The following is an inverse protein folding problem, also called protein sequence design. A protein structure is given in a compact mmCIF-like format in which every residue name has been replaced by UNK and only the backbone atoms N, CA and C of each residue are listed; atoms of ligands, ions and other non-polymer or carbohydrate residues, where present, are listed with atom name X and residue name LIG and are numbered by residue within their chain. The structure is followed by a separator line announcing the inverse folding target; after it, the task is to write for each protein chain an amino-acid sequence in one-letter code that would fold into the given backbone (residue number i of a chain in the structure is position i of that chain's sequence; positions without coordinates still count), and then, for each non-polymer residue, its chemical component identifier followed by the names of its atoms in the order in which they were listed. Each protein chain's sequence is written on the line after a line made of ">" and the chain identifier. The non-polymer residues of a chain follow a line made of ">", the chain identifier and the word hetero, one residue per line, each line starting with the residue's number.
data_IF_469677735565
#
_entry.id   IF_469677735565
#
_cell.length_a   1.000
_cell.length_b   1.000
_cell.length_c   1.000
_cell.angle_alpha   90.00
_cell.angle_beta   90.00
_cell.angle_gamma   90.00
#
_symmetry.space_group_name_H-M   'P 1'
#
loop_
_entity.id
_entity.type
_entity.pdbx_description
1 polymer ?
#
# COMPACT_ATOMS: atom_id res chain seq x y z
N UNK A 1 -12.04 18.01 -12.44
CA UNK A 1 -13.35 18.87 -12.12
C UNK A 1 -14.63 18.92 -12.14
N UNK A 2 -15.46 17.84 -12.62
CA UNK A 2 -16.82 17.92 -12.50
C UNK A 2 -17.26 17.56 -11.34
N UNK A 3 -16.78 16.88 -10.60
CA UNK A 3 -16.95 16.01 -9.13
C UNK A 3 -16.92 17.10 -8.22
N UNK A 4 -15.97 18.23 -8.90
CA UNK A 4 -15.54 18.88 -7.55
C UNK A 4 -14.57 18.62 -6.51
N UNK A 5 -14.40 18.96 -4.98
CA UNK A 5 -13.56 18.79 -4.15
C UNK A 5 -14.27 18.14 -3.12
N UNK A 6 -15.65 18.19 -3.02
CA UNK A 6 -16.46 17.20 -2.32
C UNK A 6 -16.54 16.08 -2.72
N UNK A 7 -17.35 16.00 -3.74
CA UNK A 7 -17.43 14.82 -4.52
C UNK A 7 -16.26 13.75 -5.09
N UNK A 8 -14.81 14.73 -5.22
CA UNK A 8 -13.67 13.59 -5.08
C UNK A 8 -13.58 13.08 -3.44
N UNK A 9 -13.97 13.71 -2.54
CA UNK A 9 -13.69 13.20 -1.36
C UNK A 9 -14.80 12.45 -0.41
N UNK A 10 -15.98 12.51 -1.10
CA UNK A 10 -17.14 11.46 -1.46
C UNK A 10 -16.89 10.20 -1.59
N UNK A 11 -16.47 10.09 -3.02
CA UNK A 11 -16.11 8.60 -3.65
C UNK A 11 -14.62 8.26 -2.85
N UNK A 12 -13.72 8.93 -2.69
CA UNK A 12 -12.83 7.93 -1.38
C UNK A 12 -13.30 7.53 -0.40
N UNK A 13 -13.99 8.42 0.15
CA UNK A 13 -15.16 7.80 1.59
C UNK A 13 -15.69 6.50 1.00
N UNK A 14 -16.21 6.49 0.63
CA UNK A 14 -17.23 5.20 -0.34
C UNK A 14 -15.97 4.14 -0.40
N UNK A 15 -14.62 4.30 -0.92
CA UNK A 15 -14.20 3.22 -1.25
C UNK A 15 -13.22 2.71 0.28
N UNK A 16 -13.51 3.68 1.56
CA UNK A 16 -12.82 3.03 2.68
C UNK A 16 -11.58 4.15 3.43
N UNK A 17 -10.98 5.13 2.16
CA UNK A 17 -9.89 5.67 2.09
C UNK A 17 -10.44 6.94 3.73
N UNK A 18 -9.73 7.82 3.96
CA UNK A 18 -9.92 8.51 5.32
C UNK A 18 -10.48 7.97 6.71
N UNK A 19 -10.79 6.91 6.79
CA UNK A 19 -11.47 6.37 8.10
C UNK A 19 -10.45 4.65 8.14
N UNK A 20 -9.88 4.82 9.65
CA UNK A 20 -9.46 3.13 10.05
C UNK A 20 -10.14 1.92 8.90
N UNK A 21 -9.36 0.96 8.68
CA UNK A 21 -10.30 0.19 7.73
C UNK A 21 -10.62 -1.19 8.98
N UNK A 22 -10.52 -1.22 10.32
CA UNK A 22 -11.22 -1.83 11.18
C UNK A 22 -10.53 -3.39 11.00
N UNK A 23 -8.84 -3.48 10.56
CA UNK A 23 -8.44 -5.00 10.84
C UNK A 23 -8.08 -5.30 12.24
N UNK A 24 -7.98 -4.53 13.20
CA UNK A 24 -7.69 -4.50 14.62
C UNK A 24 -6.51 -4.52 14.74
N UNK A 25 -5.56 -3.84 14.18
CA UNK A 25 -4.20 -3.46 14.83
C UNK A 25 -4.46 -1.60 14.87
N UNK A 26 -3.22 -0.91 15.30
CA UNK A 26 -3.43 0.19 15.33
C UNK A 26 -3.25 0.98 13.89
N UNK A 27 -4.07 2.02 13.59
CA UNK A 27 -4.14 2.68 12.02
C UNK A 27 -4.45 3.84 12.08
N UNK A 28 -3.69 4.49 11.14
CA UNK A 28 -4.06 5.90 10.84
C UNK A 28 -5.04 6.42 9.98
N UNK A 29 -6.28 7.09 9.68
CA UNK A 29 -7.17 7.33 9.05
C UNK A 29 -7.09 7.70 7.69
N UNK A 30 -5.73 8.51 7.39
CA UNK A 30 -4.92 8.53 6.20
C UNK A 30 -6.01 10.82 6.10
N UNK A 31 -5.96 11.12 4.77
CA UNK A 31 -6.20 12.47 4.72
C UNK A 31 -7.57 12.05 3.01
N UNK A 32 -8.37 12.88 2.93
CA UNK A 32 -9.17 13.05 1.74
C UNK A 32 -9.06 14.29 1.29
N UNK A 33 -9.29 14.85 0.34
CA UNK A 33 -9.01 16.47 -0.73
C UNK A 33 -9.71 17.41 0.52
N UNK A 34 -10.80 17.24 1.33
CA UNK A 34 -11.46 17.75 1.82
C UNK A 34 -10.49 18.17 3.18
N UNK A 35 -9.77 17.76 3.73
CA UNK A 35 -8.98 18.10 4.69
C UNK A 35 -8.36 19.71 4.63
N UNK A 36 -8.32 20.09 3.08
CA UNK A 36 -8.06 21.41 3.20
C UNK A 36 -8.28 22.65 3.25
N UNK A 37 -7.44 23.56 4.43
CA UNK A 37 -8.10 24.23 5.14
C UNK A 37 -9.65 25.15 4.28
N UNK A 38 -10.46 25.05 5.28
CA UNK A 38 -11.58 26.37 4.81
C UNK A 38 -11.58 27.65 4.51
N UNK A 39 -10.32 28.28 4.94
CA UNK A 39 -9.42 29.46 4.78
C UNK A 39 -8.81 29.28 3.46
N UNK A 40 -8.71 28.42 2.51
CA UNK A 40 -7.89 28.48 1.01
C UNK A 40 -8.97 29.35 0.52
N UNK A 41 -8.43 30.45 -0.58
CA UNK A 41 -8.66 30.93 -1.73
C UNK A 41 -9.30 30.08 -2.56
N UNK A 42 -10.07 30.41 -3.85
CA UNK A 42 -10.68 30.11 -5.05
C UNK A 42 -9.54 29.33 -5.59
N UNK A 43 -8.81 29.81 -5.95
CA UNK A 43 -7.13 29.05 -6.73
C UNK A 43 -6.57 27.90 -5.96
N UNK A 44 -6.24 28.10 -4.46
CA UNK A 44 -5.78 27.17 -3.89
C UNK A 44 -6.53 26.08 -3.89
N UNK A 45 -8.18 26.29 -3.39
CA UNK A 45 -8.95 25.15 -3.59
C UNK A 45 -9.01 24.44 -4.96
N UNK A 46 -8.99 25.16 -6.18
CA UNK A 46 -8.52 24.81 -7.18
C UNK A 46 -7.79 23.74 -7.76
N UNK A 47 -6.64 23.96 -6.47
CA UNK A 47 -5.16 23.26 -7.23
C UNK A 47 -5.38 21.99 -6.16
N UNK A 48 -6.14 21.93 -4.60
CA UNK A 48 -6.10 20.64 -3.95
C UNK A 48 -7.17 19.94 -4.64
N UNK A 49 -8.68 20.53 -4.90
CA UNK A 49 -9.14 19.22 -6.00
C UNK A 49 -8.52 19.15 -7.29
N UNK A 50 -7.17 19.32 -7.97
CA UNK A 50 -6.97 18.89 -9.07
C UNK A 50 -5.62 17.53 -8.52
N UNK A 51 -4.76 17.92 -7.81
CA UNK A 51 -3.50 17.41 -7.09
C UNK A 51 -5.22 15.94 -6.58
N UNK A 52 -6.10 16.37 -5.59
CA UNK A 52 -6.81 14.95 -4.93
C UNK A 52 -7.18 14.33 -6.06
N UNK A 53 -7.30 15.00 -7.34
CA UNK A 53 -7.99 14.14 -8.40
C UNK A 53 -6.77 12.88 -8.84
N UNK A 54 -5.37 13.54 -8.32
CA UNK A 54 -4.29 12.01 -9.18
C UNK A 54 -3.72 11.49 -7.68
N UNK A 55 -4.48 11.36 -6.23
CA UNK A 55 -3.87 11.05 -5.55
C UNK A 55 -2.24 11.83 -4.94
N UNK A 56 -2.41 13.15 -4.46
CA UNK A 56 -2.02 14.09 -4.42
C UNK A 56 -1.97 15.39 -3.66
N UNK A 57 -1.01 15.90 -2.73
CA UNK A 57 -1.78 17.18 -2.12
C UNK A 57 -2.21 16.46 -0.51
N UNK A 58 -3.68 17.10 -0.30
CA UNK A 58 -4.12 17.15 0.93
C UNK A 58 -4.89 15.34 0.65
N UNK A 59 -4.46 14.04 -0.26
CA UNK A 59 -4.89 13.18 -0.16
C UNK A 59 -3.98 12.27 0.63
N UNK A 60 -4.25 11.31 1.77
CA UNK A 60 -3.03 10.53 2.08
C UNK A 60 -4.19 8.96 2.52
N UNK A 61 -3.07 7.92 2.13
CA UNK A 61 -3.38 6.96 2.62
C UNK A 61 -2.62 5.30 2.54
N UNK A 62 -3.62 4.62 3.59
CA UNK A 62 -2.45 3.68 3.90
C UNK A 62 -2.19 2.57 3.16
N UNK A 63 -1.13 1.49 3.21
CA UNK A 63 -1.28 0.37 1.99
C UNK A 63 -2.15 -0.53 2.40
N UNK A 64 -3.21 -0.77 3.59
CA UNK A 64 -3.90 -1.18 3.48
C UNK A 64 -5.37 -0.76 3.42
N UNK A 65 -5.75 -0.06 3.33
CA UNK A 65 -6.58 0.62 2.64
C UNK A 65 -6.72 1.01 1.24
N UNK A 66 -4.94 1.16 0.37
CA UNK A 66 -5.48 0.98 -0.78
C UNK A 66 -5.34 -0.54 -0.95
N UNK A 67 -4.67 -1.90 -0.59
CA UNK A 67 -4.90 -3.15 -0.47
C UNK A 67 -6.43 -3.32 -0.49
N UNK A 68 -7.36 -3.02 0.25
CA UNK A 68 -8.86 -3.21 0.42
C UNK A 68 -9.58 -2.59 -0.56
N UNK A 69 -8.89 -1.18 -1.66
CA UNK A 69 -9.50 -0.55 -3.00
C UNK A 69 -9.25 -1.90 -3.95
N UNK A 70 -7.83 -2.34 -3.97
CA UNK A 70 -7.86 -3.41 -5.31
C UNK A 70 -8.82 -4.31 -4.35
N UNK A 71 -9.28 -4.73 -3.38
CA UNK A 71 -9.94 -5.80 -3.26
C UNK A 71 -11.00 -5.44 -3.60
N UNK A 72 -11.94 -4.24 -3.72
CA UNK A 72 -13.00 -3.66 -3.64
C UNK A 72 -13.51 -4.02 -5.02
N UNK A 73 -12.52 -3.55 -5.79
CA UNK A 73 -12.50 -3.47 -7.48
C UNK A 73 -11.95 -4.81 -8.10
N UNK A 74 -12.06 -5.79 -7.43
CA UNK A 74 -11.39 -7.15 -7.62
C UNK A 74 -13.18 -7.78 -6.87
N UNK A 75 -13.70 -7.38 -6.40
CA UNK A 75 -15.08 -8.11 -5.85
C UNK A 75 -16.14 -7.50 -6.39
N UNK A 76 -15.89 -7.12 -7.40
CA UNK A 76 -17.28 -6.07 -8.10
C UNK A 76 -17.73 -5.00 -7.75
N UNK A 77 -17.26 -4.28 -6.95
CA UNK A 77 -17.46 -2.58 -6.28
C UNK A 77 -18.12 -3.46 -4.69
N UNK A 78 -17.69 -4.35 -4.34
CA UNK A 78 -17.91 -4.50 -2.79
C UNK A 78 -16.88 -4.63 -1.90
N UNK A 79 -17.43 -3.46 -0.80
CA UNK A 79 -15.98 -3.48 0.05
C UNK A 79 -16.09 -4.31 1.01
N UNK A 80 -15.24 -5.06 1.82
CA UNK A 80 -15.41 -5.43 3.46
C UNK A 80 -14.00 -4.92 3.73
N UNK A 81 -14.81 -5.18 5.03
CA UNK A 81 -13.62 -5.17 5.95
C UNK A 81 -12.53 -6.14 5.88
N UNK A 82 -11.13 -5.75 6.16
CA UNK A 82 -10.24 -6.89 5.89
C UNK A 82 -10.32 -7.47 7.48
N UNK A 83 -9.31 -8.52 7.84
CA UNK A 83 -9.58 -8.73 9.38
C UNK A 83 -8.28 -9.87 8.90
N UNK A 84 -7.41 -9.83 10.13
CA UNK A 84 -6.55 -10.77 10.47
C UNK A 84 -7.18 -12.45 10.99
N UNK A 85 -6.81 -13.16 10.44
CA UNK A 85 -6.54 -14.34 10.89
C UNK A 85 -6.68 -14.80 12.66
N UNK A 86 -5.92 -14.34 13.25
CA UNK A 86 -5.66 -14.31 14.81
C UNK A 86 -7.19 -13.99 15.88
N UNK A 87 -8.01 -13.18 15.47
CA UNK A 87 -9.43 -13.18 16.11
C UNK A 87 -10.51 -13.21 15.81
N UNK A 88 -11.56 -13.78 15.84
CA UNK A 88 -12.80 -13.78 15.59
C UNK A 88 -13.84 -13.26 16.65
N UNK A 89 -13.29 -12.77 17.63
CA UNK A 89 -14.27 -11.55 19.30
C UNK A 89 -13.67 -10.49 19.12
N UNK A 90 -14.67 -9.30 17.99
CA UNK A 90 -14.33 -7.50 17.94
C UNK A 90 -13.86 -7.21 19.44
N UNK A 91 -14.93 -8.09 20.58
CA UNK A 91 -14.64 -7.26 22.10
C UNK A 91 -12.85 -7.35 22.37
N UNK A 92 -12.74 -8.63 22.04
CA UNK A 92 -10.95 -8.74 22.42
C UNK A 92 -10.52 -7.69 21.87
N UNK A 93 -10.57 -7.73 20.53
CA UNK A 93 -10.04 -6.90 19.50
C UNK A 93 -9.96 -4.83 20.08
N UNK A 94 -10.88 -4.98 20.33
CA UNK A 94 -11.62 -3.53 20.93
C UNK A 94 -10.73 -3.20 21.91
N UNK A 95 -10.35 -4.48 23.48
CA UNK A 95 -9.31 -4.19 24.54
C UNK A 95 -7.92 -3.70 23.76
N UNK A 96 -7.70 -4.42 23.24
CA UNK A 96 -6.31 -4.69 23.20
C UNK A 96 -5.85 -3.35 22.07
N UNK A 97 -6.96 -2.84 21.21
CA UNK A 97 -6.41 -2.12 19.98
C UNK A 97 -7.32 -1.13 20.60
N UNK A 98 -7.66 -0.04 21.00
CA UNK A 98 -8.70 0.99 21.28
C UNK A 98 -8.75 1.58 19.98
N UNK A 99 -10.12 2.15 19.84
CA UNK A 99 -9.70 2.45 18.30
C UNK A 99 -9.78 4.23 18.18
N UNK A 100 -8.77 5.13 18.05
CA UNK A 100 -8.58 6.48 17.65
C UNK A 100 -9.09 7.31 17.01
N UNK A 101 -9.45 8.14 18.17
CA UNK A 101 -10.44 9.66 17.32
C UNK A 101 -11.55 9.40 17.38
N UNK A 102 -12.05 8.71 18.17
CA UNK A 102 -13.94 8.40 18.74
C UNK A 102 -14.37 7.85 17.20
N UNK A 103 -13.56 6.52 16.91
CA UNK A 103 -14.39 5.60 16.63
C UNK A 103 -14.35 4.05 17.12
N UNK A 104 -15.43 3.48 16.67
CA UNK A 104 -15.65 2.64 17.75
C UNK A 104 -15.05 1.35 16.01
N UNK A 105 -14.59 0.00 16.39
CA UNK A 105 -14.58 -0.88 15.75
C UNK A 105 -16.25 -1.37 15.30
N UNK A 106 -16.88 -1.24 16.05
CA UNK A 106 -18.85 -1.95 15.86
C UNK A 106 -18.94 -1.07 14.73
N UNK A 107 -18.49 0.32 14.20
CA UNK A 107 -19.06 1.25 13.70
C UNK A 107 -18.47 0.76 12.44
N UNK A 108 -17.75 0.20 11.91
CA UNK A 108 -16.91 -0.08 11.11
C UNK A 108 -17.82 -1.87 9.78
N UNK A 109 -18.70 -1.24 8.79
CA UNK A 109 -19.77 -2.09 8.25
C UNK A 109 -18.66 -3.24 7.93
N UNK A 110 -19.63 -4.74 8.06
CA UNK A 110 -18.53 -5.94 7.74
C UNK A 110 -18.05 -6.21 6.09
N UNK A 111 -19.37 -5.13 5.24
CA UNK A 111 -19.58 -5.42 3.72
C UNK A 111 -20.79 -4.59 3.37
N UNK A 112 -19.98 -3.66 2.42
CA UNK A 112 -20.64 -3.00 1.69
C UNK A 112 -20.99 -2.89 0.10
N UNK A 113 -21.95 -3.11 -0.64
CA UNK A 113 -22.63 -2.75 -1.81
C UNK A 113 -22.33 -1.34 -2.17
N UNK A 114 -20.96 -0.66 -2.90
CA UNK A 114 -20.91 0.72 -2.98
C UNK A 114 -21.46 0.88 -4.49
N UNK A 115 -22.50 1.89 -4.63
CA UNK A 115 -22.94 2.35 -5.82
C UNK A 115 -22.65 2.95 -6.75
N UNK A 116 -21.91 1.90 -7.19
CA UNK A 116 -20.88 2.07 -8.36
C UNK A 116 -21.61 1.65 -9.94
N UNK A 117 -21.74 1.80 -10.86
CA UNK A 117 -21.91 1.26 -12.09
C UNK A 117 -21.11 -0.11 -12.36
N UNK A 118 -21.91 -0.70 -13.34
CA UNK A 118 -21.22 -2.42 -13.27
C UNK A 118 -20.21 -2.14 -14.78
N UNK A 119 -20.80 -0.92 -15.04
CA UNK A 119 -20.27 -0.42 -16.47
C UNK A 119 -18.97 0.75 -16.62
N UNK A 120 -19.05 1.09 -15.41
CA UNK A 120 -17.86 2.22 -14.23
C UNK A 120 -16.91 0.95 -13.81
N UNK A 121 -16.92 0.22 -13.14
CA UNK A 121 -16.90 -0.38 -12.69
C UNK A 121 -15.53 -1.90 -13.57
N UNK A 122 -16.11 -1.93 -14.70
CA UNK A 122 -15.33 -3.00 -16.06
C UNK A 122 -15.00 -2.08 -16.32
N UNK A 123 -14.78 -0.66 -16.70
CA UNK A 123 -13.87 -0.09 -17.60
C UNK A 123 -12.76 0.06 -16.74
N UNK A 124 -12.88 0.78 -15.39
CA UNK A 124 -11.71 0.50 -14.39
C UNK A 124 -11.28 -0.60 -14.48
N UNK A 125 -11.35 -1.74 -13.88
CA UNK A 125 -10.87 -3.38 -14.29
C UNK A 125 -10.41 -3.78 -15.45
N UNK A 126 -10.85 -2.92 -16.72
CA UNK A 126 -10.31 -3.22 -17.99
C UNK A 126 -8.71 -2.04 -18.34
N UNK A 127 -8.91 -1.21 -17.77
CA UNK A 127 -7.55 -0.10 -17.82
C UNK A 127 -6.64 -0.81 -16.75
N UNK A 128 -7.05 -1.34 -15.64
CA UNK A 128 -6.16 -1.89 -14.61
C UNK A 128 -5.63 -3.33 -15.58
N UNK A 129 -6.35 -4.12 -15.86
CA UNK A 129 -6.21 -5.04 -16.84
C UNK A 129 -4.63 -4.57 -18.10
N UNK A 130 -5.17 -3.62 -18.96
CA UNK A 130 -4.07 -2.98 -20.11
C UNK A 130 -3.00 -2.38 -19.23
N UNK A 131 -2.69 -1.93 -17.88
CA UNK A 131 -1.27 -1.50 -17.10
C UNK A 131 -0.99 -2.32 -17.04
N UNK A 132 -1.19 -3.92 -16.48
CA UNK A 132 -0.76 -4.90 -15.81
C UNK A 132 -0.03 -5.62 -17.25
N UNK A 133 -0.66 -5.71 -18.30
CA UNK A 133 -0.25 -7.02 -19.40
C UNK A 133 -0.16 -6.68 -20.54
N UNK A 134 -0.52 -4.98 -21.16
CA UNK A 134 0.61 -4.24 -22.67
C UNK A 134 1.57 -3.60 -22.98
N UNK A 135 1.87 -3.78 -24.01
CA UNK A 135 3.23 -3.26 -24.10
C UNK A 135 3.08 -1.64 -23.25
N UNK A 136 2.34 -0.82 -23.47
CA UNK A 136 2.53 0.79 -23.21
C UNK A 136 2.17 0.32 -21.91
N UNK A 137 1.83 -0.53 -20.96
CA UNK A 137 1.26 -0.50 -19.89
C UNK A 137 2.60 0.04 -18.76
N UNK A 138 2.33 0.89 -18.33
CA UNK A 138 3.15 1.48 -16.58
C UNK A 138 3.52 0.49 -15.91
N UNK A 139 2.63 -0.39 -16.13
CA UNK A 139 2.61 -1.53 -14.60
C UNK A 139 2.80 -2.49 -15.43
N UNK A 140 3.35 -2.80 -16.21
CA UNK A 140 3.51 -4.00 -17.47
C UNK A 140 4.73 -5.15 -16.49
N UNK A 141 3.72 -6.20 -15.97
CA UNK A 141 4.41 -7.18 -15.47
C UNK A 141 4.63 -8.07 -16.32
N UNK A 142 6.40 -8.38 -16.73
CA UNK A 142 6.66 -9.35 -17.10
C UNK A 142 6.52 -10.78 -16.65
N UNK A 143 5.55 -11.78 -16.79
CA UNK A 143 5.31 -12.93 -16.90
C UNK A 143 5.34 -14.02 -17.97
N UNK A 144 5.94 -14.62 -17.83
CA UNK A 144 5.59 -16.10 -18.56
C UNK A 144 4.78 -17.62 -18.49
N UNK A 145 4.42 -17.02 -17.39
CA UNK A 145 3.52 -18.12 -16.51
C UNK A 145 1.97 -17.98 -16.96
N UNK A 146 1.17 -17.11 -17.77
CA UNK A 146 -0.08 -16.91 -18.86
C UNK A 146 -0.36 -16.42 -17.37
N UNK A 147 -0.28 -16.01 -16.29
CA UNK A 147 -1.39 -15.44 -15.22
C UNK A 147 -1.19 -13.76 -15.91
N UNK A 148 -2.88 -13.29 -15.97
CA UNK A 148 -3.25 -12.04 -16.63
C UNK A 148 -3.83 -11.39 -14.99
N UNK A 149 -2.75 -10.49 -14.42
CA UNK A 149 -3.23 -9.88 -13.58
C UNK A 149 -3.59 -8.51 -13.75
N UNK A 150 -4.23 -7.70 -12.81
CA UNK A 150 -5.01 -6.28 -12.98
C UNK A 150 -4.48 -5.28 -11.90
N UNK A 151 -4.10 -4.13 -12.20
CA UNK A 151 -3.44 -3.20 -11.17
C UNK A 151 -2.98 -1.83 -11.45
N UNK A 152 -2.18 -1.12 -10.88
CA UNK A 152 -2.20 0.32 -11.26
C UNK A 152 -1.26 0.87 -10.31
N UNK A 153 0.07 1.32 -11.17
CA UNK A 153 0.93 2.12 -10.13
C UNK A 153 1.26 3.23 -9.99
N UNK A 154 1.51 3.65 -8.88
CA UNK A 154 1.67 5.53 -8.32
C UNK A 154 3.01 5.93 -8.31
N UNK A 155 2.93 7.34 -8.44
CA UNK A 155 4.25 7.86 -7.69
C UNK A 155 3.80 8.85 -6.93
N UNK A 156 4.40 8.60 -5.78
CA UNK A 156 3.92 9.41 -4.39
C UNK A 156 5.30 10.48 -4.14
N UNK A 157 4.78 11.76 -4.04
CA UNK A 157 5.63 13.33 -3.16
C UNK A 157 5.95 12.44 -2.46
N UNK A 158 7.60 12.40 -1.80
CA UNK A 158 8.37 11.87 -0.70
C UNK A 158 8.52 13.51 -0.07
N UNK A 159 8.39 13.49 1.48
CA UNK A 159 9.32 14.40 2.04
C UNK A 159 10.69 14.16 2.21
N UNK A 160 11.45 14.90 1.79
CA UNK A 160 13.02 15.26 2.07
C UNK A 160 13.14 14.50 3.95
N UNK A 161 13.91 13.62 4.13
CA UNK A 161 14.55 12.96 5.20
C UNK A 161 15.67 14.29 5.71
N UNK A 162 14.60 14.01 7.15
CA UNK A 162 15.43 15.97 7.90
C UNK A 162 16.65 14.90 8.97
N UNK A 163 17.28 15.64 9.04
CA UNK A 163 18.45 14.78 9.86
C UNK A 163 18.95 16.07 11.45
N UNK A 164 19.16 16.39 12.56
CA UNK A 164 20.26 17.37 12.86
C UNK A 164 21.10 17.86 12.23
N UNK A 165 21.27 19.07 12.46
CA UNK A 165 22.33 19.57 11.90
C UNK A 165 23.76 19.52 12.88
N UNK A 166 24.61 19.30 12.69
CA UNK A 166 25.59 18.50 13.64
C UNK A 166 26.64 19.47 13.40
N UNK A 167 27.17 19.86 14.62
CA UNK A 167 27.96 21.03 14.74
C UNK A 167 29.98 20.50 14.83
N UNK A 168 30.80 21.36 14.47
CA UNK A 168 31.76 20.62 14.52
C UNK A 168 32.76 19.49 15.21
N UNK A 169 32.06 19.56 16.51
CA UNK A 169 32.16 18.06 17.39
C UNK A 169 31.09 17.09 17.39
N UNK A 170 30.21 17.55 16.49
CA UNK A 170 28.96 16.28 16.27
C UNK A 170 27.95 16.42 17.22
N UNK A 171 27.39 17.34 17.63
CA UNK A 171 26.63 17.97 18.93
C UNK A 171 25.83 18.57 17.81
N UNK A 172 23.90 18.52 18.09
CA UNK A 172 23.28 19.33 17.47
C UNK A 172 22.93 20.62 17.58
N UNK A 173 23.04 21.57 16.74
CA UNK A 173 23.06 22.93 16.83
C UNK A 173 21.50 23.21 17.33
N UNK A 174 21.07 24.36 18.28
CA UNK A 174 20.06 24.33 18.45
C UNK A 174 19.17 25.78 18.00
N UNK A 175 18.19 25.46 17.96
CA UNK A 175 17.66 26.73 17.89
C UNK A 175 17.59 27.90 19.08
N UNK A 176 16.82 28.79 18.78
CA UNK A 176 16.57 29.77 19.88
C UNK A 176 15.36 29.61 21.12
N UNK A 177 14.94 28.66 20.79
CA UNK A 177 13.73 27.80 22.02
C UNK A 177 14.69 26.89 22.00
N UNK A 178 15.52 26.16 21.56
CA UNK A 178 16.39 24.84 22.37
C UNK A 178 15.99 23.76 21.58
N UNK A 179 15.45 23.72 20.59
CA UNK A 179 15.00 22.58 19.50
C UNK A 179 16.69 22.08 18.60
N UNK A 180 16.78 20.96 18.22
CA UNK A 180 17.76 20.81 17.21
C UNK A 180 17.61 21.47 16.05
N UNK A 181 17.91 22.65 15.30
CA UNK A 181 18.43 22.78 13.90
C UNK A 181 17.99 21.42 13.05
N UNK A 182 17.45 21.03 11.96
CA UNK A 182 17.60 20.20 11.16
C UNK A 182 17.66 20.94 9.99
N UNK A 183 18.36 20.02 9.14
CA UNK A 183 19.07 19.54 7.66
C UNK A 183 18.57 18.75 6.95
N UNK A 184 18.11 19.19 5.64
CA UNK A 184 18.14 17.43 4.61
C UNK A 184 18.89 16.95 4.43
N UNK A 185 18.93 15.52 4.42
CA UNK A 185 20.15 14.79 3.92
C UNK A 185 20.33 14.62 2.37
N UNK A 186 21.21 14.96 2.05
CA UNK A 186 21.18 14.85 0.66
C UNK A 186 20.88 13.05 0.26
N UNK A 187 19.94 12.76 -0.76
CA UNK A 187 19.67 11.69 -1.24
C UNK A 187 20.45 11.02 -2.53
N UNK A 188 20.70 9.29 -1.68
CA UNK A 188 21.52 8.27 -1.82
C UNK A 188 21.19 8.40 -4.17
N UNK A 189 22.15 8.00 -4.52
CA UNK A 189 21.84 7.75 -5.67
C UNK A 189 22.93 6.52 -5.98
N UNK A 190 22.01 5.62 -7.19
CA UNK A 190 23.04 4.59 -8.26
C UNK A 190 24.15 4.74 -8.13
N UNK A 191 24.82 6.26 -9.06
CA UNK A 191 25.99 6.71 -9.35
C UNK A 191 26.84 6.58 -7.96
N UNK A 192 26.01 7.16 -7.15
CA UNK A 192 27.15 7.81 -6.08
C UNK A 192 26.26 7.75 -4.52
N UNK A 193 26.20 6.31 -4.23
CA UNK A 193 25.34 5.40 -3.28
C UNK A 193 26.04 6.01 -1.89
N UNK A 194 25.34 6.53 -0.97
CA UNK A 194 25.57 7.10 -0.06
C UNK A 194 25.72 5.72 1.06
N UNK A 195 26.47 5.19 1.92
CA UNK A 195 26.52 4.44 2.55
C UNK A 195 26.67 3.93 3.69
N UNK A 196 25.74 5.34 4.58
CA UNK A 196 25.03 5.57 6.21
C UNK A 196 23.43 5.46 5.64
N UNK A 197 22.73 6.14 4.57
CA UNK A 197 21.67 5.79 4.10
C UNK A 197 21.43 5.38 2.39
N UNK A 198 21.76 4.22 1.73
CA UNK A 198 21.44 3.74 0.93
C UNK A 198 20.19 3.35 0.69
N UNK A 199 19.30 3.36 1.23
CA UNK A 199 17.77 3.18 0.91
C UNK A 199 16.95 4.56 0.45
N UNK A 200 17.22 5.83 1.02
CA UNK A 200 17.21 7.03 0.83
C UNK A 200 17.58 7.66 -0.58
N UNK A 201 16.62 6.98 -1.34
CA UNK A 201 17.21 7.14 -3.13
C UNK A 201 16.82 8.67 -3.90
N UNK A 202 17.29 8.99 -4.39
CA UNK A 202 17.20 10.57 -5.33
C UNK A 202 16.80 10.08 -6.93
N UNK A 203 16.06 11.03 -7.24
CA UNK A 203 16.20 10.14 -8.88
C UNK A 203 15.83 11.78 -9.27
N UNK A 204 15.78 11.64 -10.62
CA UNK A 204 15.68 12.37 -11.82
C UNK A 204 17.76 12.93 -12.14
N UNK A 205 17.50 13.95 -13.00
CA UNK A 205 19.41 14.38 -13.72
C UNK A 205 20.28 14.79 -12.46
N UNK A 206 19.28 15.29 -11.55
CA UNK A 206 20.12 15.91 -10.24
C UNK A 206 20.41 14.60 -9.59
N UNK A 207 19.56 13.73 -9.03
CA UNK A 207 19.26 12.87 -8.24
C UNK A 207 19.09 13.30 -6.56
N UNK A 208 18.15 14.50 -6.84
CA UNK A 208 17.36 15.01 -5.64
C UNK A 208 15.84 14.90 -5.92
N UNK A 209 15.46 14.25 -6.42
CA UNK A 209 13.48 14.03 -6.62
C UNK A 209 13.62 13.03 -5.58
N UNK A 210 13.05 12.92 -4.65
CA UNK A 210 12.28 12.14 -3.48
C UNK A 210 10.74 11.52 -3.90
N UNK A 211 10.57 10.40 -3.92
CA UNK A 211 9.14 9.53 -4.20
C UNK A 211 8.93 8.38 -3.91
N UNK A 212 7.90 8.35 -3.73
CA UNK A 212 7.54 6.96 -3.05
C UNK A 212 7.27 5.83 -4.04
N UNK A 213 7.21 4.93 -4.67
CA UNK A 213 6.81 3.78 -5.44
C UNK A 213 5.45 3.26 -5.36
N UNK A 214 4.61 3.02 -6.07
CA UNK A 214 3.58 2.56 -5.27
C UNK A 214 2.83 1.84 -6.39
N UNK A 215 2.33 0.09 -6.50
CA UNK A 215 1.26 -0.02 -6.90
C UNK A 215 0.49 -1.06 -5.61
N UNK A 216 -1.01 -1.27 -6.68
CA UNK A 216 -1.81 -1.78 -6.17
C UNK A 216 -2.18 -3.24 -7.32
N UNK A 217 -2.80 -3.92 -7.18
CA UNK A 217 -3.51 -4.84 -8.06
C UNK A 217 -4.48 -5.99 -7.11
N UNK A 218 -4.69 -7.08 -8.36
CA UNK A 218 -5.70 -8.38 -7.96
C UNK A 218 -5.00 -9.15 -9.24
N UNK A 219 -5.28 -10.18 -8.41
CA UNK A 219 -5.30 -11.48 -10.00
C UNK A 219 -5.29 -13.41 -9.02
N UNK A 220 -5.80 -13.37 -10.27
CA UNK A 220 -6.41 -13.41 -11.60
C UNK A 220 -7.05 -12.39 -12.04
N UNK A 221 -7.05 -11.81 -13.08
CA UNK A 221 -8.05 -11.32 -13.21
C UNK A 221 -9.45 -10.77 -14.06
N UNK A 222 -9.48 -12.41 -14.29
CA UNK A 222 -11.40 -12.51 -14.36
C UNK A 222 -11.46 -13.51 -13.46
N UNK A 223 -10.94 -13.96 -12.44
CA UNK A 223 -11.21 -14.32 -11.27
C UNK A 223 -10.64 -14.10 -10.37
N UNK A 224 -10.41 -13.36 -9.33
CA UNK A 224 -9.81 -12.65 -8.41
C UNK A 224 -9.43 -13.87 -7.48
N UNK A 225 -8.22 -14.04 -6.80
CA UNK A 225 -8.62 -14.30 -5.47
C UNK A 225 -7.70 -14.10 -4.46
N UNK A 226 -6.25 -12.95 -5.16
CA UNK A 226 -5.78 -12.43 -4.28
C UNK A 226 -5.95 -10.92 -4.76
N UNK A 227 -5.57 -9.77 -3.41
CA UNK A 227 -5.31 -8.22 -3.92
C UNK A 227 -4.11 -8.06 -2.60
N UNK A 228 -3.20 -6.66 -3.38
CA UNK A 228 -2.17 -6.83 -2.86
C UNK A 228 -1.67 -5.11 -3.34
N UNK A 229 -1.00 -4.37 -2.04
CA UNK A 229 -0.79 -3.04 -2.42
C UNK A 229 0.81 -3.72 -1.56
N UNK A 230 1.68 -2.47 -2.61
CA UNK A 230 3.35 -2.48 -2.41
C UNK A 230 3.68 -0.93 -2.42
N UNK A 231 4.33 -0.61 -1.33
CA UNK A 231 4.32 0.85 -1.19
C UNK A 231 6.25 0.25 -1.11
N UNK A 232 7.24 0.86 -1.94
CA UNK A 232 8.64 0.92 -1.46
C UNK A 232 8.94 3.05 -1.31
N UNK A 233 9.45 3.11 0.01
CA UNK A 233 9.70 4.34 0.32
C UNK A 233 10.55 4.90 0.02
N UNK A 234 11.04 6.06 -0.98
CA UNK A 234 11.82 6.64 -2.20
C UNK A 234 12.63 5.53 -3.08
N UNK A 235 11.79 4.52 -3.48
CA UNK A 235 11.48 3.74 -4.39
C UNK A 235 11.36 4.51 -5.56
N UNK A 236 11.53 5.78 -6.05
CA UNK A 236 11.42 6.29 -7.52
C UNK A 236 9.59 6.28 -7.74
N UNK A 237 9.82 5.91 -9.38
CA UNK A 237 8.17 5.64 -9.98
C UNK A 237 7.44 4.29 -9.53
N UNK A 238 6.57 4.36 -9.43
CA UNK A 238 5.73 2.80 -9.48
C UNK A 238 6.21 1.63 -10.31
N UNK A 239 6.75 2.55 -11.47
CA UNK A 239 7.40 1.24 -12.66
C UNK A 239 8.45 0.52 -12.06
N UNK A 240 9.25 1.66 -11.32
CA UNK A 240 10.71 1.55 -11.01
C UNK A 240 10.76 -0.17 -9.83
N UNK A 241 10.07 0.06 -9.06
CA UNK A 241 10.39 -0.36 -7.26
C UNK A 241 9.20 -1.67 -7.72
N UNK A 242 8.21 -0.80 -6.89
CA UNK A 242 6.93 -1.41 -6.31
C UNK A 242 6.71 -2.93 -7.63
N UNK A 243 6.84 -2.48 -8.46
CA UNK A 243 6.47 -3.23 -9.54
C UNK A 243 7.07 -4.71 -9.36
N UNK A 244 8.51 -4.60 -9.35
CA UNK A 244 9.33 -5.87 -9.43
C UNK A 244 8.68 -6.43 -8.05
N UNK A 245 8.14 -5.63 -7.15
CA UNK A 245 8.10 -6.95 -5.86
C UNK A 245 6.62 -7.63 -5.99
N UNK A 246 5.59 -6.58 -6.58
CA UNK A 246 4.59 -7.23 -6.81
C UNK A 246 4.29 -8.58 -7.81
N UNK A 247 5.20 -8.54 -8.80
CA UNK A 247 5.96 -10.01 -9.48
C UNK A 247 6.30 -10.88 -8.86
N UNK A 248 7.47 -10.44 -8.14
CA UNK A 248 7.81 -11.68 -6.78
C UNK A 248 6.55 -11.99 -6.08
N UNK A 249 5.36 -11.32 -5.60
CA UNK A 249 4.27 -11.58 -4.75
C UNK A 249 3.90 -12.45 -5.37
N UNK A 250 3.17 -12.15 -7.07
CA UNK A 250 2.10 -12.81 -7.57
C UNK A 250 3.27 -14.72 -7.74
N UNK A 251 4.41 -14.43 -8.02
CA UNK A 251 4.95 -15.67 -8.22
C UNK A 251 4.85 -16.88 -6.76
N UNK A 252 5.37 -16.07 -5.72
CA UNK A 252 4.83 -16.63 -4.47
C UNK A 252 3.79 -17.28 -4.68
N UNK A 253 2.43 -16.57 -4.43
CA UNK A 253 1.17 -16.85 -4.40
C UNK A 253 0.74 -18.33 -5.73
N UNK A 254 1.50 -18.44 -6.77
CA UNK A 254 1.00 -19.52 -7.25
C UNK A 254 2.45 -20.69 -7.68
N UNK A 255 2.89 -20.12 -6.62
CA UNK A 255 4.33 -21.50 -5.68
C UNK A 255 3.46 -22.33 -4.36
N UNK A 256 2.78 -21.22 -3.99
CA UNK A 256 1.95 -21.80 -2.50
C UNK A 256 0.61 -22.19 -3.05
N UNK A 257 0.10 -21.64 -4.01
CA UNK A 257 -1.14 -22.44 -4.55
C UNK A 257 -2.27 -21.88 -4.52
N UNK A 258 -2.30 -20.62 -3.92
CA UNK A 258 -2.84 -19.32 -3.64
C UNK A 258 -3.59 -19.05 -5.04
N UNK A 259 -2.47 -19.07 -6.14
CA UNK A 259 -3.25 -18.46 -7.26
C UNK A 259 -3.12 -19.84 -8.28
N UNK A 260 -3.71 -20.54 -9.54
CA UNK A 260 -3.78 -21.15 -10.47
C UNK A 260 -2.66 -20.60 -11.60
N UNK A 261 -1.29 -20.91 -11.79
CA UNK A 261 -0.77 -20.69 -13.46
C UNK A 261 -1.83 -21.69 -14.27
N UNK A 262 -2.19 -20.62 -15.21
CA UNK A 262 -2.45 -21.10 -16.39
C UNK A 262 -1.47 -22.23 -17.07
N UNK A 263 -0.14 -21.91 -17.17
CA UNK A 263 0.66 -23.00 -17.53
C UNK A 263 0.93 -23.89 -16.70
N UNK A 264 0.83 -24.23 -15.60
CA UNK A 264 1.30 -25.38 -14.53
C UNK A 264 -0.09 -26.44 -14.92
N UNK A 265 -1.67 -25.90 -15.10
CA UNK A 265 -2.68 -26.50 -15.17
C UNK A 265 -2.24 -27.33 -16.73
N UNK A 266 -1.62 -26.88 -17.91
CA UNK A 266 -1.52 -27.59 -19.04
C UNK A 266 -0.57 -28.79 -19.11
N UNK A 267 0.96 -28.55 -17.61
CA UNK A 267 1.42 -29.89 -17.84
C UNK A 267 0.99 -31.10 -17.01
N UNK A 268 -0.41 -30.69 -16.09
CA UNK A 268 -0.97 -31.81 -15.26
C UNK A 268 -1.87 -32.53 -15.81
N UNK A 269 -2.13 -32.81 -17.16
CA UNK A 269 -3.28 -33.11 -17.72
C UNK A 269 -2.78 -34.36 -18.36
N UNK A 270 -1.13 -34.83 -18.68
CA UNK A 270 -0.04 -35.85 -19.23
C UNK A 270 0.06 -37.35 -18.63
N UNK A 271 -0.43 -37.27 -17.19
CA UNK A 271 0.27 -38.71 -16.62
C UNK A 271 -0.65 -38.89 -15.55
N UNK A 272 -2.11 -39.23 -15.58
CA UNK A 272 -2.84 -39.66 -14.45
C UNK A 272 -3.63 -40.98 -14.75
N UNK A 273 -2.63 -42.12 -15.21
CA UNK A 273 -3.23 -43.13 -14.82
C UNK A 273 -3.90 -43.75 -13.13
N UNK A 274 -5.28 -44.00 -13.44
CA UNK A 274 -5.28 -44.60 -11.85
C UNK A 274 -5.07 -44.27 -10.58
N UNK A 275 -5.46 -43.43 -10.40
CA UNK A 275 -5.06 -43.83 -8.67
C UNK A 275 -6.14 -42.68 -7.82
N UNK A 276 -6.66 -43.46 -6.37
CA UNK A 276 -8.32 -43.59 -5.88
C UNK A 276 -7.91 -42.17 -5.07
N UNK A 277 -9.77 -41.87 -5.17
CA UNK A 277 -10.00 -41.06 -4.13
C UNK A 277 -9.26 -41.01 -2.82
N UNK A 278 -7.92 -40.16 -2.47
CA UNK A 278 -8.09 -40.27 -0.74
C UNK A 278 -8.19 -39.00 0.09
N UNK A 279 -9.52 -38.66 0.79
CA UNK A 279 -9.74 -37.74 1.48
C UNK A 279 -8.66 -37.25 2.30
N UNK A 280 -8.25 -35.92 2.17
CA UNK A 280 -7.48 -34.71 2.97
C UNK A 280 -7.90 -35.04 4.18
N UNK A 281 -6.75 -35.28 5.02
CA UNK A 281 -6.92 -35.48 6.70
C UNK A 281 -6.97 -33.92 7.16
N UNK A 282 -7.61 -33.12 7.67
CA UNK A 282 -7.59 -32.09 8.72
C UNK A 282 -6.57 -32.23 9.52
N UNK A 283 -4.93 -31.71 8.88
CA UNK A 283 -3.95 -31.41 10.10
C UNK A 283 -3.34 -30.07 9.93
N UNK A 284 -3.67 -29.12 11.04
CA UNK A 284 -2.91 -27.85 10.97
C UNK A 284 -1.60 -27.75 10.90
N UNK A 285 -1.14 -26.75 10.30
CA UNK A 285 0.32 -26.71 9.91
C UNK A 285 0.84 -26.25 11.27
N UNK A 286 1.82 -27.04 11.83
CA UNK A 286 2.65 -26.78 12.84
C UNK A 286 4.06 -25.77 12.35
N UNK A 287 3.41 -24.66 13.12
CA UNK A 287 4.27 -23.28 13.34
C UNK A 287 6.09 -24.06 13.77
N UNK A 288 6.54 -23.49 13.00
CA UNK A 288 8.36 -23.72 13.30
C UNK A 288 8.51 -23.25 14.39
N UNK A 289 9.11 -23.81 15.17
CA UNK A 289 9.36 -23.00 16.74
C UNK A 289 10.51 -21.62 15.97
N UNK A 290 10.28 -20.60 17.15
CA UNK A 290 11.17 -19.08 16.80
C UNK A 290 12.17 -19.62 16.69
N UNK A 291 13.54 -18.49 15.70
CA UNK A 291 14.64 -18.62 15.62
C UNK A 291 14.80 -17.51 17.02
N UNK A 292 14.85 -18.11 18.09
CA UNK A 292 15.77 -17.32 19.21
C UNK A 292 17.14 -17.30 18.79
N UNK A 293 17.66 -16.13 18.80
CA UNK A 293 19.15 -15.65 18.81
C UNK A 293 19.00 -14.61 17.37
N UNK A 294 18.57 -13.49 17.40
CA UNK A 294 18.89 -12.35 16.88
C UNK A 294 19.60 -11.26 18.31
N UNK A 295 20.87 -11.06 18.52
CA UNK A 295 21.03 -9.73 19.26
C UNK A 295 20.38 -8.85 19.21
N UNK A 296 19.56 -8.36 20.43
CA UNK A 296 19.11 -7.40 20.84
C UNK A 296 19.55 -5.58 20.42
N UNK A 297 18.97 -5.08 19.44
CA UNK A 297 19.71 -3.69 19.28
C UNK A 297 19.55 -3.07 20.17
N UNK A 298 20.23 -2.25 20.71
CA UNK A 298 20.57 -1.58 22.53
C UNK A 298 19.25 -0.73 22.31
N UNK A 299 18.54 -0.72 23.36
CA UNK A 299 17.54 -0.01 23.48
C UNK A 299 17.76 1.34 23.83
N UNK A 300 17.47 2.49 22.94
CA UNK A 300 17.37 3.85 23.73
C UNK A 300 16.30 4.23 23.90
N UNK A 301 15.84 4.47 25.01
CA UNK A 301 14.27 4.61 25.08
C UNK A 301 13.99 6.23 24.26
N UNK A 302 12.96 5.98 23.64
CA UNK A 302 12.23 6.95 23.05
C UNK A 302 11.69 8.48 24.54
N UNK A 303 12.19 8.27 25.48
CA UNK A 303 12.01 9.25 26.33
C UNK A 303 13.17 10.60 26.19
N UNK A 304 14.27 10.44 25.69
CA UNK A 304 15.03 10.72 26.15
C UNK A 304 15.58 11.87 24.75
N UNK A 305 14.91 11.84 23.61
CA UNK A 305 14.48 12.86 22.31
C UNK A 305 13.70 14.07 22.67
N UNK A 306 13.33 14.42 23.67
CA UNK A 306 12.65 15.49 23.83
C UNK A 306 12.60 16.20 25.09
N UNK A 307 14.09 16.89 25.58
CA UNK A 307 14.55 17.80 25.85
C UNK A 307 15.51 18.82 25.09
#
# INVERSE_FOLDING_TARGET
>A
DRLGLDGLSHWMDVFGLGRPTGIGIAEVRGRLPDSAPATLDEAARNQAKWFGGIGQGYVGATPLQMANVAATIARNGVWMRPHLIATSDMRELEKRVPPSNGYRWSDVPERVALPISSQALAAAQEGMKRVANSLAGTGRLEREDGLIAAGKTGTAQAAHFLIPTLDENGKPVLDEKGNPLRTALAPSTFKNPDSLAPWYLGFGEKGTDVKHSWYIGYAPADHPRIAFAVLVEYGGSGGTAAKFIANKILDACIRQGYIASPNNLALGDGHAGTERTRAVPATSPTIPPALSTIPAAPTTNATDLIH
#
